data_IF_427438276396
#
_entry.id   IF_427438276396
#
_cell.length_a   1.000
_cell.length_b   1.000
_cell.length_c   1.000
_cell.angle_alpha   90.00
_cell.angle_beta   90.00
_cell.angle_gamma   90.00
#
_symmetry.space_group_name_H-M   'P 1'
#
loop_
_entity.id
_entity.type
_entity.pdbx_description
1 polymer ?
#
# COMPACT_ATOMS: atom_id res chain seq x y z
N UNK A 1 -15.20 6.11 -5.62
CA UNK A 1 -15.37 4.71 -6.62
C UNK A 1 -13.74 3.82 -6.31
N UNK A 2 -13.84 2.95 -5.50
CA UNK A 2 -13.20 2.11 -5.59
C UNK A 2 -12.81 1.10 -6.81
N UNK A 3 -11.40 1.25 -7.43
CA UNK A 3 -10.95 0.32 -8.64
C UNK A 3 -10.71 -1.56 -8.33
N UNK A 4 -10.77 -2.08 -9.02
CA UNK A 4 -10.53 -3.37 -8.64
C UNK A 4 -8.77 -3.40 -8.12
N UNK A 5 -8.18 -2.30 -8.65
CA UNK A 5 -6.80 -2.32 -8.50
C UNK A 5 -6.80 -1.93 -6.76
N UNK A 6 -7.51 -0.85 -6.46
CA UNK A 6 -7.26 -0.92 -5.25
C UNK A 6 -7.58 -1.69 -4.36
N UNK A 7 -8.69 -2.62 -4.43
CA UNK A 7 -9.12 -3.75 -3.68
C UNK A 7 -7.67 -4.46 -3.51
N UNK A 8 -7.33 -5.03 -5.10
CA UNK A 8 -6.36 -5.96 -4.76
C UNK A 8 -4.86 -5.32 -4.26
N UNK A 9 -4.22 -4.10 -3.95
CA UNK A 9 -3.25 -3.43 -3.00
C UNK A 9 -3.95 -3.51 -1.66
N UNK A 10 -5.32 -2.83 -1.58
CA UNK A 10 -5.72 -3.39 -0.20
C UNK A 10 -5.93 -4.40 0.66
N UNK A 11 -5.60 -5.56 -0.38
CA UNK A 11 -5.66 -7.13 0.27
C UNK A 11 -4.16 -7.55 0.31
N UNK A 12 -3.70 -6.79 -0.24
CA UNK A 12 -1.69 -7.31 -0.13
C UNK A 12 -1.44 -6.33 1.23
N UNK A 13 -2.04 -5.29 1.52
CA UNK A 13 -1.25 -4.44 3.00
C UNK A 13 -2.13 -5.59 3.94
N UNK A 14 -3.54 -5.86 3.77
CA UNK A 14 -4.34 -6.35 4.85
C UNK A 14 -3.53 -7.81 5.30
N UNK A 15 -3.17 -8.43 4.19
CA UNK A 15 -2.57 -9.51 4.24
C UNK A 15 -0.81 -9.60 5.26
N UNK A 16 -0.24 -8.07 4.92
CA UNK A 16 0.34 -7.91 5.33
C UNK A 16 0.70 -7.01 6.63
N UNK A 17 0.04 -6.53 6.91
CA UNK A 17 -0.70 -5.90 8.03
C UNK A 17 0.53 -5.33 8.53
N UNK A 18 1.03 -3.83 8.28
CA UNK A 18 1.86 -3.43 8.74
C UNK A 18 1.86 -2.38 10.03
N UNK A 19 0.30 -2.38 10.72
CA UNK A 19 0.20 -2.40 11.80
C UNK A 19 -0.08 -3.02 12.87
N UNK A 20 0.34 -4.84 12.47
CA UNK A 20 0.07 -5.45 13.60
C UNK A 20 -1.35 -5.81 14.47
N UNK A 21 -1.01 -5.56 15.79
CA UNK A 21 -2.08 -5.42 16.70
C UNK A 21 -2.72 -4.11 16.44
N UNK A 22 -2.36 -2.75 16.33
CA UNK A 22 -2.83 -2.12 16.31
C UNK A 22 -3.45 -1.42 15.64
N UNK A 23 -3.63 -2.58 14.11
CA UNK A 23 -4.80 -2.10 13.26
C UNK A 23 -6.43 -2.69 14.01
N UNK A 24 -6.23 -3.27 14.94
CA UNK A 24 -7.69 -3.28 15.71
C UNK A 24 -8.09 -2.40 16.42
N UNK A 25 -6.99 -1.25 17.15
CA UNK A 25 -7.72 0.48 17.37
C UNK A 25 -7.44 1.39 16.75
N UNK A 26 -7.04 1.18 15.37
CA UNK A 26 -7.86 2.30 14.46
C UNK A 26 -9.18 2.02 13.87
N UNK A 27 -9.78 2.62 14.32
CA UNK A 27 -11.46 2.49 14.36
C UNK A 27 -12.29 2.37 12.93
N UNK A 28 -11.39 3.48 12.50
CA UNK A 28 -11.57 3.84 10.41
C UNK A 28 -10.83 3.61 9.98
N UNK A 29 -9.64 2.37 10.40
CA UNK A 29 -9.11 1.27 9.31
C UNK A 29 -9.80 0.47 8.37
N UNK A 30 -10.41 1.14 7.19
CA UNK A 30 -10.91 0.30 6.12
C UNK A 30 -10.30 -0.64 5.81
N UNK A 31 -10.11 -1.82 5.94
CA UNK A 31 -8.56 -2.74 5.55
C UNK A 31 -7.43 -2.04 4.54
N UNK A 32 -7.09 -0.85 4.71
CA UNK A 32 -6.11 -0.44 4.33
C UNK A 32 -6.36 0.42 2.66
N UNK A 33 -8.09 0.35 2.40
CA UNK A 33 -8.31 1.23 1.57
C UNK A 33 -8.02 2.53 1.28
N UNK A 34 -7.65 3.29 2.03
CA UNK A 34 -7.18 4.98 1.48
C UNK A 34 -5.82 4.89 1.40
N UNK A 35 -4.69 3.74 1.53
CA UNK A 35 -3.63 4.16 1.60
C UNK A 35 -3.30 3.15 0.26
N UNK A 36 -3.89 2.35 -0.50
CA UNK A 36 -4.29 1.39 -1.34
C UNK A 36 -4.31 2.52 -2.47
N UNK A 37 -5.48 3.27 -2.65
CA UNK A 37 -6.19 4.32 -3.22
C UNK A 37 -4.52 5.20 -3.86
N UNK A 38 -3.71 5.42 -2.59
CA UNK A 38 -2.93 6.68 -2.35
C UNK A 38 -1.72 6.44 -3.31
N UNK A 39 -1.28 5.02 -3.13
CA UNK A 39 -0.83 4.00 -3.38
C UNK A 39 -0.62 4.20 -5.34
N UNK A 40 -2.06 3.58 -5.68
CA UNK A 40 -2.34 2.98 -6.97
C UNK A 40 -2.52 4.49 -7.23
N UNK A 41 -3.08 5.63 -7.22
CA UNK A 41 -3.06 6.64 -7.69
C UNK A 41 -1.88 8.06 -7.91
N UNK A 42 -0.47 7.75 -6.90
CA UNK A 42 1.01 8.00 -7.07
C UNK A 42 1.78 7.76 -7.79
N UNK A 43 1.61 6.10 -8.22
CA UNK A 43 1.94 5.44 -9.10
C UNK A 43 1.90 6.04 -10.39
N UNK A 44 0.50 6.28 -10.82
CA UNK A 44 -0.05 7.06 -12.13
C UNK A 44 0.06 8.06 -12.54
N UNK A 45 0.59 9.10 -11.34
CA UNK A 45 1.07 10.26 -11.66
C UNK A 45 2.55 9.97 -11.60
N UNK A 46 3.44 9.70 -10.67
CA UNK A 46 4.96 9.82 -10.80
C UNK A 46 5.87 9.01 -12.04
N UNK A 47 4.95 7.41 -12.34
CA UNK A 47 5.25 6.61 -13.29
C UNK A 47 6.66 5.77 -12.48
N UNK A 48 7.64 6.02 -13.42
CA UNK A 48 9.15 4.83 -12.72
C UNK A 48 9.95 6.57 -11.95
N UNK A 49 9.61 7.28 -11.53
CA UNK A 49 10.14 8.53 -11.11
C UNK A 49 10.21 8.12 -9.53
N UNK A 50 9.78 7.28 -9.03
CA UNK A 50 9.88 6.69 -7.97
C UNK A 50 9.83 4.92 -7.65
N UNK A 51 10.88 4.19 -6.61
CA UNK A 51 10.60 3.16 -6.40
C UNK A 51 9.33 2.70 -5.19
N UNK A 52 8.72 1.60 -6.12
CA UNK A 52 7.38 1.34 -5.16
C UNK A 52 7.63 1.23 -3.77
N UNK A 53 9.21 0.36 -3.75
CA UNK A 53 9.26 -0.31 -2.01
C UNK A 53 9.04 2.07 -1.21
N UNK A 54 9.49 2.59 -2.39
CA UNK A 54 9.55 4.14 -1.23
C UNK A 54 8.48 4.51 -1.19
N UNK A 55 7.58 4.28 -2.43
CA UNK A 55 6.03 4.99 -2.60
C UNK A 55 5.64 4.28 -1.60
N UNK A 56 5.20 2.92 -1.25
CA UNK A 56 4.78 2.23 -0.40
C UNK A 56 5.11 2.74 1.06
N UNK A 57 6.20 2.64 1.24
CA UNK A 57 6.85 3.19 2.69
C UNK A 57 6.33 4.72 3.13
N UNK A 58 6.34 5.70 2.26
CA UNK A 58 5.93 6.78 2.39
C UNK A 58 4.77 7.06 3.16
N UNK A 59 3.72 6.65 1.98
CA UNK A 59 1.98 6.50 2.21
C UNK A 59 2.13 5.71 3.57
N UNK A 60 2.76 4.15 3.94
CA UNK A 60 1.87 3.99 5.46
C UNK A 60 2.55 5.18 6.12
N UNK A 61 4.00 5.23 6.15
CA UNK A 61 4.29 6.35 7.29
C UNK A 61 3.71 7.29 7.54
N UNK A 62 3.34 7.85 6.41
CA UNK A 62 2.52 8.89 6.86
C UNK A 62 0.92 9.16 6.58
N UNK A 63 0.30 7.58 6.96
CA UNK A 63 -1.12 7.82 7.21
C UNK A 63 -0.90 6.96 8.77
N UNK A 64 -0.21 6.28 9.15
CA UNK A 64 -0.37 5.58 10.30
C UNK A 64 0.81 6.10 11.58
N UNK A 65 1.54 6.97 11.32
CA UNK A 65 3.02 7.58 11.70
C UNK A 65 4.01 6.50 12.31
N UNK A 66 3.95 5.35 10.91
CA UNK A 66 5.06 4.20 11.20
C UNK A 66 6.66 4.85 10.54
N UNK A 67 7.25 4.01 10.72
CA UNK A 67 8.79 4.29 10.90
C UNK A 67 9.64 3.05 9.94
N UNK A 68 8.62 2.68 9.10
CA UNK A 68 9.01 1.73 7.83
C UNK A 68 10.22 1.97 7.52
N UNK A 69 10.97 1.22 6.78
CA UNK A 69 12.72 1.39 5.88
C UNK A 69 11.92 0.95 4.45
N UNK A 70 12.94 1.13 3.45
CA UNK A 70 12.14 0.50 2.10
C UNK A 70 12.75 -0.82 1.93
N UNK A 71 13.46 -1.24 2.56
CA UNK A 71 13.87 -3.08 2.95
C UNK A 71 12.46 -3.59 3.50
N UNK A 72 12.26 -3.06 4.52
CA UNK A 72 10.76 -3.78 4.86
C UNK A 72 9.47 -3.92 4.07
N UNK A 73 9.37 -2.70 3.05
CA UNK A 73 8.42 -2.40 2.05
C UNK A 73 8.95 -3.68 0.75
N UNK A 74 10.08 -4.14 0.68
CA UNK A 74 10.28 -4.94 -0.70
C UNK A 74 9.75 -5.79 -0.78
N UNK A 75 9.11 -6.86 0.24
CA UNK A 75 8.34 -7.74 -0.31
C UNK A 75 6.96 -7.52 -0.45
N UNK A 76 5.95 -6.40 0.16
CA UNK A 76 4.65 -6.47 -0.32
C UNK A 76 4.62 -5.35 -1.61
N UNK A 77 6.03 -4.53 -1.31
CA UNK A 77 5.86 -3.90 -2.87
C UNK A 77 5.78 -4.95 -4.21
N UNK A 78 6.87 -5.95 -3.53
CA UNK A 78 6.45 -6.64 -4.97
C UNK A 78 5.45 -7.67 -5.57
N UNK A 79 4.62 -7.77 -3.97
CA UNK A 79 3.10 -8.15 -4.63
C UNK A 79 2.23 -7.70 -5.20
N UNK A 80 2.72 -6.03 -4.96
CA UNK A 80 1.69 -4.90 -5.71
C UNK A 80 2.38 -4.73 -7.05
N UNK A 81 3.25 -4.70 -7.37
CA UNK A 81 3.88 -4.86 -8.51
C UNK A 81 2.75 -6.07 -9.52
N UNK A 82 2.89 -6.90 -9.11
CA UNK A 82 2.58 -8.61 -9.52
C UNK A 82 0.70 -8.01 -10.08
N UNK A 83 0.10 -7.97 -8.75
CA UNK A 83 -1.46 -7.60 -8.92
C UNK A 83 -2.20 -6.62 -10.02
N UNK A 84 -0.71 -5.50 -9.87
CA UNK A 84 -1.27 -4.20 -10.75
C UNK A 84 -0.40 -4.67 -12.40
N UNK A 85 0.25 -5.84 -12.73
CA UNK A 85 0.76 -6.24 -14.03
C UNK A 85 -0.13 -6.95 -14.57
N UNK A 86 -1.09 -7.64 -13.59
CA UNK A 86 -2.26 -8.41 -13.93
C UNK A 86 -3.13 -7.10 -14.85
N UNK A 87 -3.24 -7.56 -16.41
CA UNK A 87 -4.19 -7.10 -16.96
C UNK A 87 -5.80 -7.59 -17.31
N UNK A 88 -6.69 -7.18 -16.68
CA UNK A 88 -8.02 -7.65 -17.23
C UNK A 88 -7.32 -7.66 -18.89
#
# INVERSE_FOLDING_TARGET
MTTPQVEAVARVLAEWNPLGDAAKKVTDLDGYRVEAADIVFGLKIRGDSVSLEKHVMDVLNQAFELKLDPQSCAGPAKKIAAVLAEKD
#
